data_IF_342089635729
#
_entry.id   IF_342089635729
#
_cell.length_a   1.000
_cell.length_b   1.000
_cell.length_c   1.000
_cell.angle_alpha   90.00
_cell.angle_beta   90.00
_cell.angle_gamma   90.00
#
_symmetry.space_group_name_H-M   'P 1'
#
loop_
_entity.id
_entity.type
_entity.pdbx_description
1 polymer ?
#
# COMPACT_ATOMS: atom_id res chain seq x y z
N UNK A 1 -22.57 -27.77 11.60
CA UNK A 1 -22.74 -27.39 10.19
C UNK A 1 -22.64 -25.93 10.09
N UNK A 2 -22.54 -25.20 8.57
CA UNK A 2 -22.96 -23.90 8.20
C UNK A 2 -23.73 -23.87 6.97
N UNK A 3 -24.17 -22.51 7.54
CA UNK A 3 -25.69 -22.41 6.16
C UNK A 3 -25.39 -21.38 5.81
N UNK A 4 -25.41 -21.62 4.24
CA UNK A 4 -25.31 -20.59 3.30
C UNK A 4 -26.45 -21.09 2.41
N UNK A 5 -27.41 -19.89 1.77
CA UNK A 5 -28.46 -20.40 1.21
C UNK A 5 -29.08 -21.22 1.48
N UNK A 6 -29.31 -21.76 2.51
CA UNK A 6 -30.27 -23.24 3.19
C UNK A 6 -29.45 -24.66 2.81
N UNK A 7 -28.42 -24.57 2.15
CA UNK A 7 -27.63 -25.33 2.39
C UNK A 7 -26.69 -25.49 3.75
N UNK A 8 -26.42 -26.88 4.27
CA UNK A 8 -25.82 -27.60 5.45
C UNK A 8 -24.46 -28.05 5.12
N UNK A 9 -23.70 -27.75 5.23
CA UNK A 9 -22.28 -27.88 5.01
C UNK A 9 -21.21 -28.72 6.24
N UNK A 10 -20.76 -29.99 6.37
CA UNK A 10 -19.69 -29.98 7.38
C UNK A 10 -18.76 -28.65 7.31
N UNK A 11 -18.21 -28.25 8.72
CA UNK A 11 -17.00 -27.33 8.85
C UNK A 11 -15.55 -28.21 8.33
N UNK A 12 -15.27 -29.30 8.75
CA UNK A 12 -14.52 -30.41 7.96
C UNK A 12 -14.01 -30.09 6.76
N UNK A 13 -15.31 -30.09 5.87
CA UNK A 13 -15.34 -30.78 4.23
C UNK A 13 -15.07 -29.31 4.03
N UNK A 14 -16.24 -28.42 4.36
CA UNK A 14 -15.20 -27.19 3.60
C UNK A 14 -13.53 -26.57 4.29
N UNK A 15 -13.14 -26.87 5.04
CA UNK A 15 -11.80 -27.04 5.43
C UNK A 15 -10.78 -27.66 4.40
N UNK A 16 -11.31 -29.14 4.09
CA UNK A 16 -10.45 -29.28 3.22
C UNK A 16 -10.61 -29.21 1.76
N UNK A 17 -11.44 -28.17 1.03
CA UNK A 17 -11.82 -28.40 -0.06
C UNK A 17 -10.60 -26.63 -0.27
N UNK A 18 -9.97 -26.38 0.79
CA UNK A 18 -8.86 -25.74 0.79
C UNK A 18 -7.60 -26.10 0.44
N UNK A 19 -7.70 -27.60 0.54
CA UNK A 19 -6.28 -28.25 0.36
C UNK A 19 -6.17 -28.69 -1.24
N UNK A 20 -7.20 -28.41 -1.67
CA UNK A 20 -7.34 -29.15 -3.40
C UNK A 20 -6.57 -28.16 -4.04
N UNK A 21 -5.88 -28.50 -5.28
CA UNK A 21 -5.57 -27.90 -6.32
C UNK A 21 -6.40 -26.67 -7.10
N UNK A 22 -8.10 -27.19 -7.49
CA UNK A 22 -9.22 -26.70 -7.36
C UNK A 22 -9.10 -25.06 -7.21
N UNK A 23 -8.85 -24.08 -8.11
CA UNK A 23 -9.01 -22.87 -7.74
C UNK A 23 -10.82 -22.59 -7.12
N UNK A 24 -11.43 -22.94 -7.80
CA UNK A 24 -12.94 -23.01 -7.72
C UNK A 24 -13.44 -23.82 -6.39
N UNK A 25 -12.76 -24.74 -6.32
CA UNK A 25 -13.22 -25.55 -4.60
C UNK A 25 -12.97 -24.43 -3.66
N UNK A 26 -11.42 -23.92 -3.64
CA UNK A 26 -11.08 -22.61 -2.54
C UNK A 26 -11.96 -21.70 -2.78
N UNK A 27 -12.38 -21.25 -3.86
CA UNK A 27 -13.57 -20.08 -3.95
C UNK A 27 -14.88 -20.31 -3.22
N UNK A 28 -14.96 -21.13 -3.56
CA UNK A 28 -16.33 -21.69 -3.27
C UNK A 28 -16.35 -22.44 -1.76
N UNK A 29 -15.29 -22.73 -0.98
CA UNK A 29 -15.32 -23.08 0.19
C UNK A 29 -15.40 -21.41 0.85
N UNK A 30 -14.53 -20.75 0.48
CA UNK A 30 -14.44 -19.28 1.63
C UNK A 30 -15.46 -18.60 0.86
N UNK A 31 -16.48 -18.49 -0.15
CA UNK A 31 -17.83 -17.84 -0.06
C UNK A 31 -18.57 -18.35 0.81
N UNK A 32 -18.65 -20.07 1.13
CA UNK A 32 -19.57 -20.80 1.38
C UNK A 32 -19.33 -20.30 2.96
N UNK A 33 -18.06 -20.24 3.70
CA UNK A 33 -17.59 -19.64 5.21
C UNK A 33 -18.33 -18.23 5.06
N UNK A 34 -17.80 -17.51 4.38
CA UNK A 34 -18.23 -16.22 4.26
C UNK A 34 -20.08 -15.77 4.43
N UNK A 35 -20.35 -16.22 3.53
CA UNK A 35 -21.89 -16.15 3.13
C UNK A 35 -22.21 -15.03 2.38
N UNK A 36 -23.39 -14.66 1.75
CA UNK A 36 -24.22 -13.20 1.45
C UNK A 36 -23.24 -12.10 2.10
N UNK A 37 -23.52 -11.26 1.29
CA UNK A 37 -23.10 -9.70 1.74
C UNK A 37 -23.90 -9.13 2.29
N UNK A 38 -23.50 -8.34 3.30
CA UNK A 38 -24.66 -7.54 4.43
C UNK A 38 -25.05 -7.82 5.42
N UNK A 39 -24.90 -9.36 6.13
CA UNK A 39 -25.71 -9.62 7.10
C UNK A 39 -25.05 -8.94 8.37
N UNK A 40 -25.88 -8.11 9.15
CA UNK A 40 -25.25 -8.28 10.76
C UNK A 40 -25.23 -9.38 11.92
N UNK A 41 -25.39 -10.77 10.68
CA UNK A 41 -24.99 -11.87 11.90
C UNK A 41 -22.75 -12.16 11.76
N UNK A 42 -23.21 -12.39 12.83
CA UNK A 42 -21.32 -12.46 13.25
C UNK A 42 -21.21 -13.68 12.63
N UNK A 43 -19.75 -13.67 11.60
CA UNK A 43 -19.04 -15.21 11.25
C UNK A 43 -18.49 -15.68 12.53
N UNK A 44 -19.14 -17.21 12.65
CA UNK A 44 -18.64 -18.28 13.60
C UNK A 44 -17.56 -18.00 14.13
N UNK A 45 -16.74 -17.84 15.25
CA UNK A 45 -15.31 -18.09 15.59
C UNK A 45 -14.52 -19.35 14.93
N UNK A 46 -15.38 -20.68 15.07
CA UNK A 46 -14.55 -21.53 13.89
C UNK A 46 -14.09 -21.38 12.57
N UNK A 47 -14.99 -20.35 12.17
CA UNK A 47 -15.15 -19.80 10.97
C UNK A 47 -13.80 -18.43 10.55
N UNK A 48 -13.50 -17.68 11.98
CA UNK A 48 -12.56 -17.10 11.82
C UNK A 48 -11.08 -17.82 12.05
N UNK A 49 -11.10 -19.16 12.71
CA UNK A 49 -9.87 -19.64 12.51
C UNK A 49 -9.39 -20.27 11.41
N UNK A 50 -10.89 -20.74 10.81
CA UNK A 50 -10.18 -21.25 9.28
C UNK A 50 -9.64 -20.82 8.12
N UNK A 51 -10.28 -19.69 8.52
CA UNK A 51 -9.95 -18.49 7.28
C UNK A 51 -8.29 -17.80 7.92
N UNK A 52 -8.09 -17.74 8.92
CA UNK A 52 -6.87 -17.08 9.80
C UNK A 52 -6.17 -17.78 9.03
N UNK A 53 -6.15 -19.44 9.20
CA UNK A 53 -4.82 -20.19 8.82
C UNK A 53 -5.11 -20.41 7.55
N UNK A 54 -5.63 -20.23 6.82
CA UNK A 54 -5.74 -20.53 5.40
C UNK A 54 -5.40 -19.42 4.21
N UNK A 55 -5.69 -18.07 4.68
CA UNK A 55 -5.42 -16.68 3.95
C UNK A 55 -3.24 -17.13 3.50
N UNK A 56 -2.32 -17.23 4.44
CA UNK A 56 -1.06 -17.22 3.86
C UNK A 56 -1.03 -18.32 2.54
N UNK A 57 -1.43 -19.13 2.87
CA UNK A 57 -1.52 -20.21 1.47
C UNK A 57 -2.30 -19.75 -0.15
N UNK A 58 -3.04 -18.93 0.88
CA UNK A 58 -3.97 -18.09 -0.34
C UNK A 58 -3.33 -16.78 -1.45
N UNK A 59 -2.94 -16.20 -0.45
CA UNK A 59 -2.49 -14.88 -0.86
C UNK A 59 -0.94 -15.26 -1.87
N UNK A 60 -0.60 -16.31 -1.38
CA UNK A 60 0.41 -17.05 -2.62
C UNK A 60 0.07 -17.76 -3.54
N UNK A 61 -0.97 -17.19 -4.40
CA UNK A 61 -1.63 -18.35 -5.46
C UNK A 61 -1.00 -16.95 -6.74
N UNK A 62 -0.59 -17.64 -7.54
CA UNK A 62 -0.05 -17.15 -8.82
C UNK A 62 -0.89 -16.47 -9.61
N UNK A 63 -2.22 -16.72 -9.91
CA UNK A 63 -3.59 -16.56 -10.53
C UNK A 63 -4.06 -15.35 -10.40
N UNK A 64 -3.90 -14.33 -10.73
CA UNK A 64 -4.29 -12.90 -10.70
C UNK A 64 -5.75 -12.92 -10.88
N UNK A 65 -7.06 -13.94 -11.51
CA UNK A 65 -8.24 -14.14 -11.75
C UNK A 65 -8.32 -13.99 -10.18
N UNK A 66 -7.86 -15.65 -9.64
CA UNK A 66 -8.53 -16.25 -8.29
C UNK A 66 -8.06 -15.03 -7.12
N UNK A 67 -6.79 -14.15 -7.37
CA UNK A 67 -6.59 -13.29 -6.31
C UNK A 67 -7.28 -12.37 -6.43
N UNK A 68 -7.95 -11.63 -7.17
CA UNK A 68 -9.41 -11.39 -7.41
C UNK A 68 -10.56 -11.22 -7.03
N UNK A 69 -11.06 -12.46 -7.08
CA UNK A 69 -11.72 -13.01 -6.30
C UNK A 69 -11.80 -13.22 -4.99
N UNK A 70 -10.68 -14.10 -4.53
CA UNK A 70 -10.11 -13.83 -2.75
C UNK A 70 -10.48 -12.54 -2.52
N UNK A 71 -9.77 -11.63 -2.82
CA UNK A 71 -9.95 -9.92 -3.08
C UNK A 71 -11.24 -9.38 -2.36
N UNK A 72 -12.35 -10.33 -3.48
CA UNK A 72 -13.50 -9.62 -3.57
C UNK A 72 -14.27 -10.29 -2.48
N UNK A 73 -13.94 -11.45 -2.06
CA UNK A 73 -14.65 -12.46 -0.50
C UNK A 73 -13.69 -11.66 0.46
N UNK A 74 -12.66 -11.49 0.94
CA UNK A 74 -12.06 -10.86 1.62
C UNK A 74 -12.83 -9.38 1.96
N UNK A 75 -13.08 -8.24 0.98
CA UNK A 75 -13.84 -7.28 1.09
C UNK A 75 -15.37 -7.45 1.52
N UNK A 76 -16.21 -8.77 1.06
CA UNK A 76 -17.16 -8.78 1.55
C UNK A 76 -17.05 -9.16 3.15
N UNK A 77 -16.43 -10.01 3.54
CA UNK A 77 -15.61 -10.32 5.23
C UNK A 77 -15.42 -9.07 6.11
N UNK A 78 -14.83 -8.10 5.51
CA UNK A 78 -14.36 -6.78 6.68
C UNK A 78 -15.86 -6.19 6.45
N UNK A 79 -16.70 -6.41 5.64
CA UNK A 79 -17.99 -5.46 5.45
C UNK A 79 -19.21 -6.47 6.57
N UNK A 80 -19.10 -7.09 6.82
CA UNK A 80 -19.91 -8.07 7.30
C UNK A 80 -19.36 -8.07 9.05
N UNK A 81 -17.81 -8.02 8.86
CA UNK A 81 -17.34 -7.79 10.62
C UNK A 81 -18.21 -6.14 10.82
N UNK A 82 -17.62 -5.82 9.99
CA UNK A 82 -18.27 -4.48 10.36
C UNK A 82 -19.53 -4.02 10.58
N UNK A 83 -20.30 -4.95 9.82
CA UNK A 83 -22.21 -4.87 10.42
C UNK A 83 -22.07 -5.30 11.27
N UNK A 84 -21.61 -6.35 11.55
CA UNK A 84 -21.99 -7.25 12.70
C UNK A 84 -21.24 -6.93 14.39
N UNK A 85 -20.10 -6.26 14.37
CA UNK A 85 -19.45 -5.54 15.22
C UNK A 85 -20.23 -4.74 15.90
N UNK A 86 -20.60 -3.90 15.57
CA UNK A 86 -21.93 -2.71 15.69
C UNK A 86 -22.97 -3.18 15.91
N UNK A 87 -23.65 -4.41 15.49
CA UNK A 87 -24.85 -5.14 16.31
C UNK A 87 -24.61 -5.80 17.69
N UNK A 88 -23.05 -6.25 17.60
CA UNK A 88 -22.67 -6.94 18.78
C UNK A 88 -22.16 -6.10 20.00
N UNK A 89 -22.01 -4.87 19.76
CA UNK A 89 -21.59 -3.57 20.28
C UNK A 89 -22.51 -3.38 21.35
N UNK A 90 -23.77 -3.28 20.80
CA UNK A 90 -25.13 -2.70 20.79
C UNK A 90 -25.75 -3.80 21.95
N UNK A 91 -26.01 -5.28 21.33
CA UNK A 91 -26.36 -5.95 22.37
C UNK A 91 -25.08 -6.70 23.57
N UNK A 92 -23.94 -6.25 23.73
CA UNK A 92 -23.06 -6.01 25.02
C UNK A 92 -22.55 -7.57 24.74
N UNK A 93 -22.38 -8.48 23.43
CA UNK A 93 -22.53 -10.10 23.11
C UNK A 93 -21.11 -9.82 23.46
N UNK A 94 -20.49 -11.31 23.52
CA UNK A 94 -18.89 -11.41 23.51
C UNK A 94 -18.44 -12.20 22.68
N UNK A 95 -19.03 -12.32 21.55
CA UNK A 95 -18.74 -12.43 20.25
C UNK A 95 -17.95 -11.41 19.98
N UNK A 96 -18.54 -10.36 20.51
CA UNK A 96 -17.10 -8.79 19.96
C UNK A 96 -16.34 -9.21 20.37
N UNK A 97 -15.76 -9.37 21.69
CA UNK A 97 -14.38 -9.48 21.79
C UNK A 97 -13.31 -10.59 20.70
N UNK A 98 -14.25 -11.66 19.96
CA UNK A 98 -13.73 -12.92 19.63
C UNK A 98 -13.33 -12.27 18.31
N UNK A 99 -14.24 -11.54 17.68
CA UNK A 99 -14.09 -10.57 15.93
C UNK A 99 -12.78 -9.71 16.34
N UNK A 100 -12.66 -9.14 17.21
CA UNK A 100 -11.34 -8.28 17.76
C UNK A 100 -10.48 -8.91 17.58
N UNK A 101 -10.33 -9.78 18.42
CA UNK A 101 -9.15 -10.85 18.70
C UNK A 101 -8.69 -11.24 17.43
N UNK A 102 -9.96 -12.04 16.51
CA UNK A 102 -9.41 -12.34 15.08
C UNK A 102 -8.62 -11.16 14.40
N UNK A 103 -9.16 -10.29 14.30
CA UNK A 103 -8.55 -9.37 13.32
C UNK A 103 -7.10 -8.21 13.95
N UNK A 104 -6.55 -8.50 15.66
CA UNK A 104 -5.70 -8.26 15.58
C UNK A 104 -4.55 -9.38 15.14
N UNK A 105 -5.07 -10.68 14.98
CA UNK A 105 -3.87 -11.92 14.66
C UNK A 105 -4.11 -11.76 13.04
N UNK A 106 -5.31 -11.48 12.43
CA UNK A 106 -4.56 -11.37 11.02
C UNK A 106 -3.73 -10.28 10.93
N UNK A 107 -3.92 -9.09 11.58
CA UNK A 107 -2.93 -7.55 11.22
C UNK A 107 -1.50 -8.80 11.21
N UNK A 108 -1.27 -9.64 12.14
CA UNK A 108 0.10 -9.89 12.08
C UNK A 108 0.38 -10.64 11.58
N UNK A 109 -0.88 -11.47 10.68
CA UNK A 109 -0.69 -12.59 9.37
C UNK A 109 -0.22 -11.68 7.99
N UNK A 110 -0.68 -10.58 8.08
CA UNK A 110 -0.65 -9.80 6.91
C UNK A 110 0.49 -8.78 7.05
N UNK A 111 1.80 -8.44 8.14
CA UNK A 111 2.54 -7.73 8.57
C UNK A 111 4.05 -8.57 8.35
N UNK A 112 3.26 -9.83 8.26
CA UNK A 112 4.04 -10.97 7.97
C UNK A 112 4.43 -11.27 6.51
N UNK A 113 3.27 -11.19 5.45
CA UNK A 113 3.46 -11.51 4.15
C UNK A 113 3.49 -9.66 3.50
N UNK A 114 3.76 -8.64 4.82
CA UNK A 114 4.28 -7.39 3.75
C UNK A 114 5.98 -7.17 4.19
N UNK A 115 6.40 -8.33 4.89
CA UNK A 115 8.15 -8.42 4.89
C UNK A 115 8.99 -8.18 3.47
N UNK A 116 10.14 -7.49 3.02
CA UNK A 116 10.45 -7.37 2.03
C UNK A 116 10.69 -9.17 1.31
N UNK A 117 10.73 -9.71 1.83
CA UNK A 117 11.16 -11.01 1.18
C UNK A 117 9.82 -12.23 1.18
N UNK A 118 8.71 -11.81 1.21
CA UNK A 118 7.59 -12.18 1.12
C UNK A 118 7.61 -12.22 -0.70
N UNK A 119 6.87 -12.75 -1.37
CA UNK A 119 6.70 -13.15 -3.07
C UNK A 119 5.41 -11.85 -2.78
N UNK A 120 5.60 -11.26 -4.44
CA UNK A 120 4.23 -10.47 -4.90
C UNK A 120 2.90 -10.52 -4.73
N UNK A 121 2.80 -11.53 -5.35
CA UNK A 121 1.59 -11.94 -4.92
C UNK A 121 0.81 -12.15 -3.30
N UNK A 122 1.88 -11.85 -2.54
CA UNK A 122 1.47 -11.95 -1.25
C UNK A 122 1.48 -10.24 -0.67
N UNK A 123 2.74 -9.35 -1.10
CA UNK A 123 2.65 -8.18 -1.13
C UNK A 123 1.42 -7.77 -1.80
N UNK A 124 0.88 -7.97 -2.75
CA UNK A 124 -0.24 -7.35 -3.66
C UNK A 124 -1.79 -7.70 -2.70
N UNK A 125 -1.81 -8.75 -2.22
CA UNK A 125 -3.10 -9.21 -1.14
C UNK A 125 -3.09 -8.69 -0.22
N UNK A 126 -1.73 -8.52 0.55
CA UNK A 126 -1.36 -8.18 1.88
C UNK A 126 -1.77 -6.74 1.96
N UNK A 127 -1.04 -5.70 1.25
CA UNK A 127 -1.45 -4.58 0.98
C UNK A 127 -2.98 -3.97 0.67
N UNK A 128 -3.55 -4.70 -0.53
CA UNK A 128 -5.27 -4.32 -0.22
C UNK A 128 -5.97 -5.16 0.70
N UNK A 129 -5.57 -6.16 1.22
CA UNK A 129 -6.18 -5.89 2.88
C UNK A 129 -6.07 -5.48 3.66
N UNK A 130 -5.09 -4.55 4.30
CA UNK A 130 -4.96 -3.46 4.69
C UNK A 130 -5.03 -2.27 4.57
N UNK A 131 -5.35 -2.03 2.92
CA UNK A 131 -6.20 -0.53 2.62
C UNK A 131 -7.61 -1.37 2.62
N UNK A 132 -8.67 -2.40 3.26
CA UNK A 132 -9.18 -2.81 3.29
C UNK A 132 -10.01 -2.17 4.70
N UNK A 133 -8.91 -2.43 5.42
CA UNK A 133 -9.17 -2.47 6.82
C UNK A 133 -8.90 -0.45 7.12
N UNK A 134 -7.87 -0.45 6.16
CA UNK A 134 -7.79 1.10 6.70
C UNK A 134 -9.07 1.99 6.06
N UNK A 135 -10.00 1.04 5.26
CA UNK A 135 -11.35 2.22 4.44
C UNK A 135 -12.45 1.73 5.53
N UNK A 136 -12.27 0.72 6.76
CA UNK A 136 -13.50 0.13 7.48
C UNK A 136 -13.60 0.71 8.27
N UNK A 137 -13.00 1.66 9.05
CA UNK A 137 -12.82 2.63 10.04
C UNK A 137 -12.58 1.97 11.39
N UNK A 138 -11.59 1.42 11.12
CA UNK A 138 -11.34 0.39 12.71
C UNK A 138 -9.93 0.89 13.34
N UNK A 139 -9.58 1.74 12.66
CA UNK A 139 -8.27 2.18 13.44
C UNK A 139 -8.68 4.01 13.79
N UNK A 140 -8.46 4.14 14.94
CA UNK A 140 -8.80 5.86 15.09
C UNK A 140 -8.16 7.00 14.82
N UNK A 141 -6.99 6.08 14.60
CA UNK A 141 -5.54 7.32 14.19
C UNK A 141 -5.99 7.53 13.05
N UNK A 142 -7.03 7.64 11.68
CA UNK A 142 -6.71 7.60 10.49
C UNK A 142 -8.05 8.53 10.02
N UNK A 143 -7.97 9.81 9.47
CA UNK A 143 -9.38 10.60 9.29
C UNK A 143 -9.99 9.79 8.35
N UNK A 144 -11.15 10.29 8.44
CA UNK A 144 -12.77 9.70 8.11
C UNK A 144 -12.75 9.89 6.67
N UNK A 145 -12.17 10.70 6.22
CA UNK A 145 -12.18 11.24 4.35
C UNK A 145 -11.03 9.93 3.76
N UNK A 146 -10.74 9.07 4.76
CA UNK A 146 -10.19 7.93 3.74
C UNK A 146 -11.11 6.97 4.43
N UNK A 147 -12.01 6.85 4.57
CA UNK A 147 -12.77 5.76 5.35
C UNK A 147 -13.59 5.36 3.99
N UNK A 148 -14.22 4.16 3.46
CA UNK A 148 -15.16 3.81 2.47
C UNK A 148 -16.59 5.14 3.06
N UNK A 149 -17.38 4.85 1.95
CA UNK A 149 -18.70 5.61 2.24
C UNK A 149 -19.54 4.76 3.28
N UNK A 150 -19.45 3.23 3.02
CA UNK A 150 -20.05 2.91 3.78
C UNK A 150 -19.85 2.84 5.39
N UNK A 151 -18.39 3.06 5.97
CA UNK A 151 -17.89 3.56 7.24
C UNK A 151 -18.69 4.91 7.14
N UNK A 152 -18.48 5.83 6.77
CA UNK A 152 -19.19 7.25 7.00
C UNK A 152 -20.50 7.01 7.36
N UNK A 153 -21.23 6.36 6.48
CA UNK A 153 -22.55 6.37 6.50
C UNK A 153 -23.78 5.57 7.66
N UNK A 154 -22.97 4.37 7.66
CA UNK A 154 -23.42 3.38 8.37
C UNK A 154 -22.65 3.54 10.09
N UNK A 155 -23.16 2.16 10.75
CA UNK A 155 -23.06 2.35 12.07
C UNK A 155 -21.22 1.97 12.39
N UNK A 156 -20.54 2.88 12.98
CA UNK A 156 -19.32 3.03 13.29
C UNK A 156 -19.24 1.77 14.36
N UNK A 157 -17.55 0.89 13.64
CA UNK A 157 -17.46 -0.17 13.92
C UNK A 157 -17.53 -0.54 15.83
N UNK A 158 -17.92 -1.67 16.41
CA UNK A 158 -18.03 -1.81 17.43
C UNK A 158 -16.98 -1.71 18.61
N UNK A 159 -15.43 -1.48 18.01
CA UNK A 159 -14.63 -1.43 18.70
C UNK A 159 -13.11 -1.14 17.82
N UNK A 160 -12.24 -0.44 18.39
CA UNK A 160 -11.28 0.02 17.56
C UNK A 160 -9.71 -0.41 17.67
N UNK A 161 -8.75 -0.72 16.32
CA UNK A 161 -7.42 -1.27 16.69
C UNK A 161 -6.77 -0.24 15.99
N UNK A 162 -5.39 -0.17 16.67
CA UNK A 162 -4.54 0.93 16.04
C UNK A 162 -3.43 0.02 15.20
N UNK A 163 -3.85 0.17 14.40
CA UNK A 163 -3.25 -1.01 12.94
C UNK A 163 -2.37 -0.88 13.19
N UNK A 164 -1.90 0.79 12.91
CA UNK A 164 -1.12 1.81 11.70
C UNK A 164 0.18 2.23 12.79
N UNK A 165 1.31 0.94 13.33
CA UNK A 165 2.08 1.40 14.63
C UNK A 165 3.71 1.36 13.67
N UNK A 166 4.67 1.69 14.15
CA UNK A 166 5.98 2.10 13.31
C UNK A 166 6.07 0.76 12.88
N UNK A 167 6.27 -0.28 12.95
CA UNK A 167 6.34 -1.36 12.82
C UNK A 167 5.47 -1.80 11.34
N UNK A 168 4.79 -1.18 11.03
CA UNK A 168 3.59 -1.47 9.65
C UNK A 168 4.02 -0.47 9.28
N UNK A 169 4.51 1.02 9.57
CA UNK A 169 4.58 1.87 8.85
C UNK A 169 6.32 2.14 8.08
N UNK A 170 7.05 1.03 8.66
CA UNK A 170 8.47 1.08 8.14
C UNK A 170 8.83 -0.41 7.19
N UNK A 171 7.35 -0.84 7.19
CA UNK A 171 7.34 -2.13 5.89
C UNK A 171 6.88 -1.28 4.69
N UNK A 172 5.95 -0.50 5.22
CA UNK A 172 5.46 0.25 4.11
C UNK A 172 6.20 0.99 3.27
N UNK A 173 7.35 1.53 4.00
CA UNK A 173 8.20 2.16 3.16
C UNK A 173 8.82 1.54 2.48
N UNK A 174 9.58 0.68 3.30
CA UNK A 174 10.52 -0.53 2.55
C UNK A 174 9.32 -0.88 1.66
N UNK A 175 8.47 -0.91 1.35
CA UNK A 175 7.71 -1.31 -0.21
C UNK A 175 8.07 -0.21 -1.19
N UNK A 176 7.89 0.74 -0.62
CA UNK A 176 8.45 1.86 -1.76
C UNK A 176 9.10 1.52 -2.85
N UNK A 177 10.43 0.70 -2.35
CA UNK A 177 11.67 -0.09 -3.25
C UNK A 177 11.40 -1.29 -3.61
N UNK A 178 9.83 -1.86 -4.11
CA UNK A 178 9.33 -3.03 -4.59
C UNK A 178 9.56 -3.16 -5.76
N UNK A 179 10.06 -4.17 -6.65
CA UNK A 179 9.82 -4.06 -7.93
C UNK A 179 8.83 -3.26 -9.11
N UNK A 180 7.71 -4.16 -8.22
CA UNK A 180 6.29 -3.92 -8.94
C UNK A 180 5.44 -2.87 -9.27
N UNK A 181 5.30 -2.08 -10.08
CA UNK A 181 4.76 -1.06 -9.56
C UNK A 181 3.21 -0.53 -8.76
N UNK A 182 2.43 -1.34 -8.69
CA UNK A 182 1.46 -1.43 -8.13
C UNK A 182 1.37 -1.84 -6.51
N UNK A 183 2.65 -2.17 -6.02
CA UNK A 183 2.95 -2.78 -4.78
C UNK A 183 3.60 -1.29 -4.51
N UNK A 184 4.02 -0.66 -4.92
CA UNK A 184 4.68 1.08 -4.46
C UNK A 184 3.52 1.63 -4.63
N UNK A 185 2.85 1.89 -5.53
CA UNK A 185 1.19 2.76 -5.53
C UNK A 185 0.58 2.51 -4.67
N UNK A 186 -0.43 0.98 -4.20
CA UNK A 186 -0.71 0.73 -3.18
C UNK A 186 -0.09 1.11 -1.46
N UNK A 187 1.16 0.95 -1.52
CA UNK A 187 1.91 1.12 -0.24
C UNK A 187 1.81 3.09 -0.36
N UNK A 188 2.17 3.51 -1.13
CA UNK A 188 2.52 5.02 -0.90
C UNK A 188 1.29 5.52 -0.45
N UNK A 189 -0.08 4.74 -1.37
CA UNK A 189 -1.53 5.42 -1.15
C UNK A 189 -2.08 5.20 0.41
N UNK A 190 -1.20 3.61 1.23
CA UNK A 190 -1.89 3.91 2.61
C UNK A 190 -0.78 4.63 3.39
N UNK A 191 0.50 4.92 2.96
CA UNK A 191 1.27 5.52 3.95
C UNK A 191 1.08 7.03 3.73
N UNK A 192 0.38 8.12 2.46
CA UNK A 192 -0.21 9.01 2.64
C UNK A 192 -1.53 8.99 3.60
N UNK A 193 -2.34 8.21 3.59
CA UNK A 193 -3.48 8.30 4.57
C UNK A 193 -3.17 8.32 5.95
N UNK A 194 -1.79 7.33 6.00
CA UNK A 194 -1.04 7.73 7.70
C UNK A 194 -0.82 8.64 7.74
N UNK A 195 -0.04 9.33 7.30
CA UNK A 195 0.80 10.80 7.10
C UNK A 195 0.15 12.02 7.52
N UNK A 196 -1.20 12.33 6.97
CA UNK A 196 -2.42 13.30 6.68
C UNK A 196 -3.45 13.15 7.62
N UNK A 197 -3.45 12.37 8.10
CA UNK A 197 -4.29 11.78 9.12
C UNK A 197 -3.38 11.66 10.73
N UNK A 198 -1.95 11.82 10.95
CA UNK A 198 -1.44 12.35 12.21
C UNK A 198 -0.10 13.10 11.68
N UNK A 199 -0.76 14.78 11.36
CA UNK A 199 0.32 15.45 10.94
C UNK A 199 1.41 16.06 13.02
N UNK A 200 2.51 16.12 12.35
CA UNK A 200 3.41 16.34 13.20
C UNK A 200 3.94 15.26 13.91
N UNK A 201 3.53 13.71 13.49
CA UNK A 201 4.63 12.80 14.13
C UNK A 201 5.87 12.49 13.64
N UNK A 202 6.56 13.13 15.04
CA UNK A 202 7.87 13.04 14.83
C UNK A 202 8.32 11.82 14.31
N UNK A 203 8.31 10.85 15.46
CA UNK A 203 8.75 9.30 15.26
C UNK A 203 8.57 8.91 13.58
N UNK A 204 7.66 9.65 12.89
CA UNK A 204 7.32 9.13 11.42
C UNK A 204 7.90 9.85 10.63
N UNK A 205 8.23 11.12 11.21
CA UNK A 205 9.27 11.99 9.97
C UNK A 205 10.60 11.58 10.57
N UNK A 206 11.09 11.29 11.64
CA UNK A 206 12.60 10.79 11.83
C UNK A 206 13.02 9.21 10.70
N UNK A 207 11.69 8.40 10.50
CA UNK A 207 11.81 7.22 10.16
C UNK A 207 11.99 7.91 8.58
N UNK A 208 11.04 8.60 8.42
CA UNK A 208 11.23 8.33 7.08
C UNK A 208 12.18 9.26 6.52
N UNK A 209 12.60 10.26 7.10
CA UNK A 209 14.17 10.83 7.03
C UNK A 209 15.34 10.57 6.43
N UNK A 210 15.28 9.27 7.27
CA UNK A 210 16.23 8.09 7.57
C UNK A 210 16.42 6.91 6.49
N UNK A 211 14.79 6.52 5.99
CA UNK A 211 14.43 5.81 5.24
C UNK A 211 14.98 6.34 3.66
N UNK A 212 14.89 7.82 3.46
CA UNK A 212 15.10 8.27 2.30
C UNK A 212 16.14 8.82 2.13
N UNK A 213 17.09 8.36 2.76
CA UNK A 213 18.66 8.77 2.66
C UNK A 213 19.19 7.22 2.12
N UNK A 214 18.65 6.43 3.17
CA UNK A 214 19.17 4.38 2.49
C UNK A 214 18.33 4.39 1.35
N UNK A 215 17.26 5.22 0.94
CA UNK A 215 16.99 5.01 -0.65
C UNK A 215 17.37 5.52 -1.43
N UNK A 216 18.20 7.04 -1.12
CA UNK A 216 18.66 7.09 -2.03
C UNK A 216 20.21 6.80 -2.46
N UNK A 217 21.06 6.17 -1.78
CA UNK A 217 22.07 5.75 -1.39
C UNK A 217 21.86 4.58 -2.49
N UNK A 218 20.64 3.65 -2.24
CA UNK A 218 20.12 2.21 -2.64
C UNK A 218 19.80 2.73 -4.26
N UNK A 219 19.14 3.32 -4.62
CA UNK A 219 18.71 4.11 -6.05
C UNK A 219 20.11 4.32 -6.57
N UNK A 220 20.88 5.26 -6.22
CA UNK A 220 22.13 5.55 -7.17
C UNK A 220 23.05 4.58 -7.11
N UNK A 221 23.23 3.40 -5.79
CA UNK A 221 24.11 2.16 -5.98
C UNK A 221 23.54 1.58 -7.39
N UNK A 222 22.73 1.07 -7.27
CA UNK A 222 21.75 0.22 -8.09
C UNK A 222 21.08 0.73 -10.17
N UNK A 223 21.06 1.94 -10.19
CA UNK A 223 20.55 2.56 -11.25
C UNK A 223 19.46 1.97 -11.52
N UNK A 224 18.53 1.47 -10.58
CA UNK A 224 17.10 1.02 -10.78
C UNK A 224 16.18 1.69 -10.87
N UNK A 225 15.62 1.78 -12.22
CA UNK A 225 14.41 3.14 -12.22
C UNK A 225 13.53 2.79 -11.34
N UNK A 226 12.79 1.68 -10.58
CA UNK A 226 12.06 1.20 -9.95
C UNK A 226 12.21 1.34 -8.25
N UNK A 227 13.68 1.60 -8.12
CA UNK A 227 14.52 2.38 -6.43
C UNK A 227 14.14 3.79 -6.53
N UNK A 228 14.20 4.51 -7.99
CA UNK A 228 14.22 6.34 -8.16
C UNK A 228 12.95 6.57 -7.82
N UNK A 229 12.05 5.79 -8.36
CA UNK A 229 10.54 5.83 -8.50
C UNK A 229 10.51 5.95 -6.77
N UNK A 230 10.52 4.90 -6.06
CA UNK A 230 10.28 4.73 -4.45
C UNK A 230 11.22 6.18 -3.78
N UNK A 231 12.34 6.27 -4.30
CA UNK A 231 13.04 7.70 -3.18
C UNK A 231 11.90 9.26 -4.06
N UNK A 232 11.36 9.32 -5.34
CA UNK A 232 10.47 9.70 -5.68
C UNK A 232 8.92 9.87 -4.58
N UNK A 233 8.71 8.73 -4.45
CA UNK A 233 7.45 8.86 -3.76
C UNK A 233 7.39 8.99 -2.22
N UNK A 234 8.68 8.78 -2.17
CA UNK A 234 9.22 9.17 -0.22
C UNK A 234 9.26 10.23 0.16
N UNK A 235 10.09 11.11 -1.16
CA UNK A 235 10.17 12.89 -1.23
C UNK A 235 8.57 13.57 -1.05
N UNK A 236 7.80 12.99 -2.23
CA UNK A 236 6.47 13.43 -2.17
C UNK A 236 5.39 13.39 -0.37
N UNK A 237 6.25 11.87 -0.11
CA UNK A 237 5.82 11.67 1.51
C UNK A 237 5.73 12.74 2.44
N UNK A 238 7.45 13.07 2.36
CA UNK A 238 8.49 13.91 3.57
C UNK A 238 7.72 15.33 3.28
N UNK A 239 7.11 15.65 2.11
CA UNK A 239 6.52 16.90 1.62
C UNK A 239 4.99 17.08 2.37
N UNK A 240 4.07 15.98 2.24
CA UNK A 240 3.08 15.34 2.66
C UNK A 240 3.26 15.55 4.20
N UNK A 241 3.81 15.46 4.76
CA UNK A 241 4.43 14.90 6.51
C UNK A 241 4.46 16.39 6.68
N UNK A 242 5.55 17.51 5.62
CA UNK A 242 5.86 18.67 6.24
C UNK A 242 4.75 19.72 6.71
N UNK A 243 5.13 20.87 8.15
CA UNK A 243 3.65 21.45 8.67
C UNK A 243 3.36 22.86 7.52
N UNK A 244 4.76 23.20 7.02
CA UNK A 244 4.83 23.84 5.37
C UNK A 244 4.47 23.38 4.28
N UNK A 245 4.16 22.43 4.11
CA UNK A 245 3.66 21.93 2.93
C UNK A 245 2.51 23.11 2.43
N UNK A 246 2.44 23.20 1.21
CA UNK A 246 1.63 24.10 0.42
C UNK A 246 0.21 23.44 0.19
N UNK A 247 0.04 22.34 0.52
CA UNK A 247 -1.40 21.34 1.24
C UNK A 247 -1.92 21.88 2.08
N UNK A 248 -1.46 22.13 3.62
CA UNK A 248 -1.35 22.86 4.68
C UNK A 248 -2.25 24.52 4.27
N UNK A 249 -1.04 25.00 3.52
CA UNK A 249 -0.78 26.69 3.16
C UNK A 249 -2.29 26.81 2.47
N UNK A 250 -2.74 26.04 1.20
CA UNK A 250 -3.86 26.47 0.80
C UNK A 250 -4.97 26.30 1.31
N UNK A 251 -4.63 24.87 2.49
CA UNK A 251 -6.35 24.88 3.01
C UNK A 251 -6.61 26.48 4.39
N UNK A 252 -5.25 26.59 4.56
CA UNK A 252 -5.13 27.83 6.04
C UNK A 252 -5.02 29.69 4.92
N UNK A 253 -4.65 29.65 3.93
CA UNK A 253 -4.98 30.50 3.06
C UNK A 253 -5.95 31.50 3.40
N UNK A 254 -5.86 32.06 4.79
CA UNK A 254 -6.78 33.67 4.42
C UNK A 254 -5.46 34.72 4.76
N UNK A 255 -4.41 34.46 5.08
CA UNK A 255 -3.42 34.73 5.91
C UNK A 255 -1.73 34.27 5.17
N UNK A 256 -1.33 34.04 4.14
CA UNK A 256 -0.08 34.37 3.22
C UNK A 256 0.45 35.20 2.63
N UNK A 257 0.23 36.54 2.45
CA UNK A 257 0.83 37.75 2.02
C UNK A 257 2.00 38.90 2.86
N UNK A 258 2.66 37.95 4.13
CA UNK A 258 4.00 38.63 4.34
C UNK A 258 4.45 37.28 5.07
N UNK A 259 5.29 36.82 4.85
CA UNK A 259 6.07 36.54 5.18
C UNK A 259 7.39 35.65 4.21
N UNK A 260 8.44 36.43 3.61
CA UNK A 260 9.48 35.70 3.26
C UNK A 260 10.36 35.60 4.10
N UNK A 261 11.46 34.56 4.29
CA UNK A 261 12.50 34.64 5.64
C UNK A 261 12.28 33.73 6.59
N UNK A 262 12.06 32.04 6.12
CA UNK A 262 12.64 31.00 7.17
C UNK A 262 12.50 29.94 5.84
N UNK A 263 14.10 29.78 6.22
CA UNK A 263 13.95 28.21 5.14
C UNK A 263 13.73 26.81 5.77
N UNK A 264 12.45 26.36 5.42
CA UNK A 264 11.61 25.46 6.05
C UNK A 264 12.05 24.32 5.65
N UNK A 265 11.37 23.19 6.13
CA UNK A 265 12.32 21.81 5.57
C UNK A 265 11.59 21.20 4.37
N UNK A 266 10.31 22.23 4.07
CA UNK A 266 10.17 22.48 2.26
C UNK A 266 10.99 22.95 1.43
N UNK A 267 12.19 23.68 2.06
CA UNK A 267 12.51 24.62 1.44
C UNK A 267 14.45 23.98 1.33
N UNK A 268 14.82 22.60 2.05
CA UNK A 268 15.50 22.18 1.84
C UNK A 268 15.37 20.58 1.25
N UNK A 269 13.87 20.01 1.19
CA UNK A 269 13.46 18.79 0.85
C UNK A 269 13.61 19.16 -1.22
N UNK A 270 12.94 20.44 -1.77
CA UNK A 270 13.21 20.75 -2.73
C UNK A 270 14.77 21.27 -3.05
N UNK A 271 15.74 21.91 -2.31
CA UNK A 271 16.75 21.89 -2.56
C UNK A 271 17.35 20.40 -2.82
N UNK A 272 16.94 19.21 -2.49
CA UNK A 272 17.54 17.89 -2.23
C UNK A 272 16.94 17.08 -3.65
N UNK A 273 15.54 17.31 -3.91
CA UNK A 273 15.06 17.24 -5.65
C UNK A 273 16.16 18.00 -6.13
N UNK A 274 16.39 18.98 -6.33
CA UNK A 274 16.92 19.62 -7.41
C UNK A 274 18.72 18.99 -7.57
N UNK A 275 19.72 18.81 -6.35
CA UNK A 275 20.04 18.19 -7.04
C UNK A 275 19.94 16.52 -7.40
N UNK A 276 19.41 16.06 -6.72
CA UNK A 276 18.96 14.83 -7.22
C UNK A 276 18.80 14.54 -8.73
N UNK A 277 17.90 15.65 -9.59
CA UNK A 277 17.50 15.58 -10.86
C UNK A 277 19.01 16.16 -11.67
N UNK A 278 19.90 16.83 -10.83
CA UNK A 278 21.15 17.83 -11.52
C UNK A 278 21.79 16.55 -11.49
N UNK A 279 22.37 16.25 -10.58
CA UNK A 279 23.13 14.67 -10.20
C UNK A 279 22.84 13.91 -11.83
N UNK A 280 21.61 13.57 -11.72
CA UNK A 280 21.14 12.77 -12.57
C UNK A 280 21.30 12.89 -14.25
N UNK A 281 21.10 14.58 -14.56
CA UNK A 281 21.04 14.60 -15.70
C UNK A 281 23.04 14.86 -16.15
N UNK A 282 23.78 15.02 -15.40
CA UNK A 282 24.79 14.98 -15.47
C UNK A 282 25.17 13.53 -15.76
N UNK A 283 25.10 12.49 -15.05
CA UNK A 283 25.44 11.42 -15.84
C UNK A 283 24.72 10.86 -16.86
N UNK A 284 23.68 11.16 -17.01
CA UNK A 284 22.94 10.96 -18.55
C UNK A 284 22.99 11.70 -19.59
N UNK A 285 23.48 12.76 -19.66
CA UNK A 285 23.41 13.78 -20.85
C UNK A 285 24.74 13.40 -21.57
N UNK A 286 26.12 12.61 -21.56
CA UNK A 286 26.54 12.76 -22.58
C UNK A 286 26.31 11.74 -23.38
N UNK A 287 25.06 10.76 -23.12
CA UNK A 287 24.33 9.18 -23.67
C UNK A 287 23.08 10.42 -24.62
N UNK A 288 22.48 11.00 -23.80
CA UNK A 288 21.20 11.54 -24.35
C UNK A 288 21.30 12.61 -25.28
N UNK A 289 22.83 13.47 -24.82
CA UNK A 289 22.74 13.93 -26.24
C UNK A 289 23.50 13.64 -27.39
N UNK A 290 24.06 12.45 -27.48
CA UNK A 290 25.27 11.79 -28.29
C UNK A 290 24.28 12.77 -30.01
N UNK A 291 23.47 12.79 -30.16
CA UNK A 291 23.03 13.28 -31.02
C UNK A 291 22.35 14.48 -31.36
N UNK A 292 22.42 15.21 -30.27
CA UNK A 292 22.16 17.06 -29.79
C UNK A 292 23.05 17.58 -31.25
N UNK A 293 22.31 18.68 -31.47
CA UNK A 293 23.13 19.51 -32.72
C UNK A 293 24.16 20.23 -32.13
N UNK A 294 24.58 19.94 -30.49
CA UNK A 294 25.70 20.55 -29.95
C UNK A 294 26.20 19.60 -29.37
N UNK A 295 26.48 17.95 -30.19
CA UNK A 295 27.24 17.29 -29.64
C UNK A 295 28.78 17.15 -30.01
N UNK A 296 29.50 16.46 -28.64
CA UNK A 296 30.98 15.41 -29.40
C UNK A 296 31.16 14.78 -29.63
N UNK A 297 31.63 14.03 -30.45
CA UNK A 297 31.55 12.38 -30.88
C UNK A 297 32.80 11.92 -30.35
N UNK A 298 33.18 11.26 -29.54
CA UNK A 298 34.28 10.88 -28.88
C UNK A 298 35.02 10.27 -30.52
N UNK A 299 36.09 10.30 -30.55
CA UNK A 299 36.90 9.79 -32.19
C UNK A 299 36.95 7.95 -31.98
N UNK A 300 36.61 7.39 -31.11
CA UNK A 300 36.72 6.07 -31.06
C UNK A 300 35.59 5.29 -30.97
N UNK A 301 34.27 6.14 -30.79
CA UNK A 301 33.18 4.84 -31.28
C UNK A 301 32.30 5.65 -32.42
N UNK A 302 33.11 6.03 -33.41
CA UNK A 302 32.79 6.23 -34.86
C UNK A 302 31.87 4.93 -35.78
N UNK A 303 32.58 4.03 -35.69
CA UNK A 303 32.53 2.59 -35.74
C UNK A 303 32.05 1.59 -35.85
N UNK A 304 30.88 1.92 -34.78
CA UNK A 304 30.31 0.94 -33.91
C UNK A 304 29.19 1.14 -34.14
N UNK A 305 28.32 0.11 -35.30
CA UNK A 305 26.86 -0.01 -35.35
C UNK A 305 26.13 -0.81 -34.63
N UNK A 306 26.96 -1.10 -33.54
CA UNK A 306 25.88 -1.89 -32.80
C UNK A 306 25.05 -1.23 -31.33
N UNK A 307 25.63 -0.11 -31.23
CA UNK A 307 25.43 1.01 -30.21
C UNK A 307 23.93 1.34 -30.35
N UNK A 308 22.61 1.20 -29.74
CA UNK A 308 21.42 1.40 -29.64
C UNK A 308 21.03 2.92 -29.90
N UNK A 309 20.94 3.27 -30.89
CA UNK A 309 20.86 4.42 -31.48
C UNK A 309 20.11 5.42 -30.38
N UNK A 310 20.72 6.52 -30.31
CA UNK A 310 20.60 7.80 -29.49
C UNK A 310 18.90 8.04 -29.18
N UNK A 311 18.58 8.10 -30.10
CA UNK A 311 16.88 8.02 -30.40
C UNK A 311 15.99 7.20 -30.33
N UNK A 312 16.44 5.76 -29.84
CA UNK A 312 15.72 4.81 -29.41
C UNK A 312 16.03 5.21 -27.82
N UNK A 313 16.88 5.67 -26.76
CA UNK A 313 17.42 5.72 -25.58
C UNK A 313 16.41 7.32 -25.46
N UNK A 314 16.80 8.07 -26.31
CA UNK A 314 15.55 9.53 -25.53
C UNK A 314 13.97 9.10 -25.83
N UNK A 315 13.94 7.79 -27.26
CA UNK A 315 12.21 7.36 -27.02
C UNK A 315 12.27 6.92 -25.63
N UNK A 316 13.05 6.00 -25.10
CA UNK A 316 12.65 5.05 -24.47
C UNK A 316 12.92 6.28 -22.35
N UNK A 317 13.62 7.47 -22.36
CA UNK A 317 13.26 7.80 -21.28
C UNK A 317 12.71 8.99 -21.38
N UNK A 318 12.06 9.63 -22.43
CA UNK A 318 10.92 10.22 -22.93
C UNK A 318 9.56 9.39 -22.60
N UNK A 319 9.32 8.31 -22.97
CA UNK A 319 8.40 7.58 -22.35
C UNK A 319 8.52 6.84 -21.04
N UNK A 320 9.07 6.61 -20.33
CA UNK A 320 9.87 6.29 -19.48
C UNK A 320 9.53 7.74 -18.27
N UNK A 321 9.43 9.14 -18.37
CA UNK A 321 9.18 10.04 -17.86
C UNK A 321 7.81 9.75 -18.24
N UNK A 322 6.65 9.96 -19.23
CA UNK A 322 5.66 10.46 -18.92
C UNK A 322 4.56 9.51 -18.74
N UNK A 323 5.31 7.89 -18.28
CA UNK A 323 5.16 6.63 -17.10
C UNK A 323 5.19 7.01 -16.33
N UNK A 324 5.78 7.81 -15.43
CA UNK A 324 6.58 8.27 -14.34
C UNK A 324 4.89 8.55 -13.40
N UNK A 325 4.10 8.37 -13.93
CA UNK A 325 2.81 9.35 -12.79
C UNK A 325 2.52 9.22 -11.43
#
# INVERSE_FOLDING_TARGET
>A
MFKAAGIFLPLPWLTDLFTLQSKVARIGSLTFLIGDTTTIEPLHPKVLQVILKRLPVLFADTDADFRSDLLGLIQRMVDRIRASSAALFRKRDNRLQVTELFLHHWVKVLKNDLRPSASYQRHACALHCVMMLLRSGIDPSINSEFWSKSARSQRQMGFQIPLFDSSLFAVLLALLLDPFDDVRDLSMTILQAIVVSQPNNNSQVETLISFVQQAEQQSAKTGRADHSDGVGRACALMFSAAPDSPRYILESSAKFADKSESGGSSAILLGRIFRAVDSTWLAVRQVLCNDAPEGFVPDELEDDEAIMDSKSILSFCWRALKEAR
#
